data_IF_231750276628
#
_entry.id   IF_231750276628
#
_cell.length_a   1.000
_cell.length_b   1.000
_cell.length_c   1.000
_cell.angle_alpha   90.00
_cell.angle_beta   90.00
_cell.angle_gamma   90.00
#
_symmetry.space_group_name_H-M   'P 1'
#
loop_
_entity.id
_entity.type
_entity.pdbx_description
1 polymer ?
#
# COMPACT_ATOMS: atom_id res chain seq x y z
N UNK A 1 -41.92 16.07 4.09
CA UNK A 1 -40.36 16.62 4.89
C UNK A 1 -39.23 16.13 4.25
N UNK A 2 -38.71 15.24 3.97
CA UNK A 2 -37.39 14.49 4.06
C UNK A 2 -36.88 15.28 2.35
N UNK A 3 -38.04 15.31 1.33
CA UNK A 3 -37.40 15.58 -0.12
C UNK A 3 -37.26 17.07 -0.24
N UNK A 4 -37.82 17.83 0.12
CA UNK A 4 -37.56 19.30 0.68
C UNK A 4 -36.18 19.66 1.42
N UNK A 5 -35.81 19.00 2.51
CA UNK A 5 -34.91 18.94 3.21
C UNK A 5 -33.73 18.97 2.27
N UNK A 6 -33.84 17.62 1.51
CA UNK A 6 -32.96 16.98 0.56
C UNK A 6 -32.71 17.84 -0.84
N UNK A 7 -33.53 18.74 -1.64
CA UNK A 7 -33.82 19.27 -2.40
C UNK A 7 -33.23 20.75 -1.99
N UNK A 8 -33.29 21.46 -0.63
CA UNK A 8 -32.97 22.54 -0.61
C UNK A 8 -31.17 22.52 0.50
N UNK A 9 -30.91 21.39 1.00
CA UNK A 9 -29.22 20.98 0.81
C UNK A 9 -28.82 21.03 -0.75
N UNK A 10 -29.34 20.10 -1.46
CA UNK A 10 -28.75 19.93 -2.77
C UNK A 10 -28.90 21.43 -3.49
N UNK A 11 -29.76 22.37 -3.55
CA UNK A 11 -29.82 23.69 -4.12
C UNK A 11 -28.78 24.81 -3.26
N UNK A 12 -28.68 24.58 -1.96
CA UNK A 12 -27.87 25.30 -1.71
C UNK A 12 -25.93 24.77 -1.35
N UNK A 13 -25.92 23.42 -1.94
CA UNK A 13 -24.35 22.66 -2.46
C UNK A 13 -24.05 23.38 -3.82
N UNK A 14 -25.16 23.57 -4.84
CA UNK A 14 -25.01 23.80 -5.72
C UNK A 14 -24.75 25.15 -5.96
N UNK A 15 -25.53 26.11 -4.99
CA UNK A 15 -24.88 27.72 -5.71
C UNK A 15 -23.62 27.75 -4.58
N UNK A 16 -23.07 27.17 -3.82
CA UNK A 16 -21.78 27.24 -3.18
C UNK A 16 -21.05 26.75 -3.91
N UNK A 17 -20.95 25.12 -4.31
CA UNK A 17 -19.63 24.86 -5.10
C UNK A 17 -20.10 25.19 -6.41
N UNK A 18 -20.89 25.72 -7.13
CA UNK A 18 -21.09 25.89 -8.47
C UNK A 18 -19.94 26.89 -8.55
N UNK A 19 -19.72 27.87 -7.82
CA UNK A 19 -18.96 29.37 -7.87
C UNK A 19 -17.36 28.57 -7.75
N UNK A 20 -17.08 27.36 -6.95
CA UNK A 20 -15.92 27.17 -6.73
C UNK A 20 -15.65 25.88 -8.02
N UNK A 21 -16.25 25.35 -8.57
CA UNK A 21 -16.37 24.60 -9.72
C UNK A 21 -15.87 25.37 -11.39
N UNK A 22 -16.61 26.57 -11.14
CA UNK A 22 -16.34 27.63 -12.36
C UNK A 22 -14.91 28.20 -12.43
N UNK A 23 -14.19 27.97 -11.24
CA UNK A 23 -12.99 28.71 -10.95
C UNK A 23 -11.69 27.75 -11.60
N UNK A 24 -12.21 26.44 -11.66
CA UNK A 24 -11.53 25.68 -12.07
C UNK A 24 -11.96 25.40 -13.72
N UNK A 25 -11.21 26.17 -14.58
CA UNK A 25 -11.37 26.35 -15.86
C UNK A 25 -11.78 25.12 -16.63
N UNK A 26 -12.39 24.43 -17.14
CA UNK A 26 -13.28 23.13 -17.73
C UNK A 26 -12.16 22.70 -18.84
N UNK A 27 -11.88 23.70 -19.50
CA UNK A 27 -10.34 23.46 -20.43
C UNK A 27 -9.30 22.99 -19.92
N UNK A 28 -9.14 23.23 -18.73
CA UNK A 28 -8.10 22.36 -18.21
C UNK A 28 -7.83 20.92 -17.33
N UNK A 29 -9.45 20.89 -17.23
CA UNK A 29 -9.96 19.21 -17.06
C UNK A 29 -10.10 18.43 -18.19
N UNK A 30 -10.63 19.12 -19.59
CA UNK A 30 -10.15 18.42 -20.84
C UNK A 30 -9.61 19.05 -21.71
N UNK A 31 -8.34 18.35 -21.86
CA UNK A 31 -7.59 18.25 -22.95
C UNK A 31 -8.05 17.55 -24.53
N UNK A 32 -8.42 18.12 -25.62
CA UNK A 32 -8.50 17.75 -26.66
C UNK A 32 -8.35 16.26 -27.19
N UNK A 33 -7.98 15.81 -25.78
CA UNK A 33 -8.00 13.91 -25.90
C UNK A 33 -8.65 13.40 -24.95
N UNK A 34 -9.42 12.49 -24.81
CA UNK A 34 -10.25 11.53 -23.87
C UNK A 34 -9.85 11.52 -22.68
N UNK A 35 -8.72 11.91 -21.99
CA UNK A 35 -8.07 11.93 -20.96
C UNK A 35 -7.93 12.77 -20.32
N UNK A 36 -8.09 12.64 -18.86
CA UNK A 36 -8.34 13.34 -17.56
C UNK A 36 -6.87 14.26 -17.42
N UNK A 37 -7.16 15.61 -17.09
CA UNK A 37 -5.54 15.97 -17.10
C UNK A 37 -4.71 15.61 -15.98
N UNK A 38 -3.70 15.74 -15.78
CA UNK A 38 -2.41 16.16 -15.13
C UNK A 38 -3.03 16.93 -13.80
N UNK A 39 -4.02 17.93 -13.41
CA UNK A 39 -4.46 18.64 -12.62
C UNK A 39 -5.35 17.94 -11.93
N UNK A 40 -6.45 17.15 -12.51
CA UNK A 40 -7.00 16.22 -11.47
C UNK A 40 -6.69 15.58 -10.74
N UNK A 41 -5.54 14.88 -11.33
CA UNK A 41 -4.26 13.62 -10.38
C UNK A 41 -4.13 14.69 -8.99
N UNK A 42 -3.28 15.26 -9.14
CA UNK A 42 -3.09 16.38 -8.26
C UNK A 42 -4.26 16.58 -7.10
N UNK A 43 -5.33 17.20 -7.78
CA UNK A 43 -6.53 17.84 -7.28
C UNK A 43 -6.89 16.35 -6.42
N UNK A 44 -7.29 15.29 -6.71
CA UNK A 44 -7.35 13.93 -5.86
C UNK A 44 -6.50 13.83 -4.81
N UNK A 45 -5.23 12.95 -5.02
CA UNK A 45 -3.95 13.29 -3.66
C UNK A 45 -4.06 14.54 -2.88
N UNK A 46 -4.24 15.89 -3.05
CA UNK A 46 -4.48 16.98 -2.58
C UNK A 46 -5.84 16.71 -1.70
N UNK A 47 -6.98 16.36 -2.45
CA UNK A 47 -8.22 16.11 -1.72
C UNK A 47 -8.17 14.89 -0.84
N UNK A 48 -7.28 14.26 -1.32
CA UNK A 48 -7.17 12.81 0.22
C UNK A 48 -6.38 13.35 0.99
N UNK A 49 -5.70 13.62 1.08
CA UNK A 49 -4.89 14.56 1.75
C UNK A 49 -5.50 15.02 3.10
N UNK A 50 -6.05 16.41 2.50
CA UNK A 50 -7.05 17.34 3.28
C UNK A 50 -8.12 16.91 4.03
N UNK A 51 -9.16 15.87 3.29
CA UNK A 51 -9.97 14.87 4.25
C UNK A 51 -9.27 14.36 5.18
N UNK A 52 -8.16 13.68 5.19
CA UNK A 52 -7.75 12.53 6.10
C UNK A 52 -7.03 13.33 7.12
N UNK A 53 -7.01 14.66 6.69
CA UNK A 53 -6.16 15.48 7.94
C UNK A 53 -7.22 15.88 9.14
N UNK A 54 -8.72 16.03 8.35
CA UNK A 54 -9.77 16.13 9.19
C UNK A 54 -10.16 15.29 9.97
N UNK A 55 -9.76 13.98 9.16
CA UNK A 55 -10.77 12.75 9.58
C UNK A 55 -9.57 12.07 11.48
N UNK A 56 -8.21 12.72 10.87
CA UNK A 56 -7.53 11.65 11.80
C UNK A 56 -8.00 12.42 13.14
N UNK A 57 -7.70 13.50 13.38
CA UNK A 57 -7.78 13.91 14.67
C UNK A 57 -8.71 13.28 15.64
N UNK A 58 -9.82 13.43 14.76
CA UNK A 58 -11.60 13.05 15.33
C UNK A 58 -11.01 11.45 15.68
N UNK A 59 -10.74 10.40 14.95
CA UNK A 59 -9.99 9.11 14.89
C UNK A 59 -9.67 8.87 16.31
N UNK A 60 -8.33 9.59 16.63
CA UNK A 60 -7.79 10.17 17.78
C UNK A 60 -8.53 10.07 18.52
N UNK A 61 -9.49 11.31 19.23
CA UNK A 61 -10.07 11.40 19.67
C UNK A 61 -11.39 10.08 20.52
N UNK A 62 -11.77 9.65 19.29
CA UNK A 62 -12.89 8.47 19.27
C UNK A 62 -11.87 7.38 20.01
N UNK A 63 -10.55 6.64 19.58
CA UNK A 63 -10.41 6.25 20.10
C UNK A 63 -9.47 6.01 21.52
N UNK A 64 -9.01 7.53 21.89
CA UNK A 64 -8.89 7.96 23.50
C UNK A 64 -10.06 7.54 24.10
N UNK A 65 -11.18 8.07 23.56
CA UNK A 65 -12.33 8.11 24.51
C UNK A 65 -12.91 6.67 24.99
N UNK A 66 -13.08 6.06 23.59
CA UNK A 66 -13.18 4.33 23.53
C UNK A 66 -11.76 3.01 24.37
N UNK A 67 -10.42 3.52 24.87
CA UNK A 67 -9.87 2.99 25.16
C UNK A 67 -9.08 2.04 23.65
N UNK A 68 -9.34 2.55 23.05
CA UNK A 68 -9.07 1.72 21.49
C UNK A 68 -7.69 2.04 21.14
N UNK A 69 -6.73 1.74 22.72
CA UNK A 69 -5.37 2.18 22.53
C UNK A 69 -4.25 1.14 22.45
N UNK A 70 -3.30 1.42 21.75
CA UNK A 70 -2.08 0.06 22.46
C UNK A 70 -0.88 0.62 23.47
N UNK A 71 -0.90 -0.40 24.16
CA UNK A 71 -0.52 0.17 26.27
C UNK A 71 0.81 -0.15 26.07
N UNK A 72 1.72 0.39 26.20
CA UNK A 72 2.88 0.02 26.93
C UNK A 72 3.17 -1.23 27.28
N UNK A 73 4.14 -2.07 26.64
CA UNK A 73 4.50 -3.89 27.71
C UNK A 73 6.16 -3.78 27.44
N UNK A 74 6.70 -4.64 28.14
CA UNK A 74 8.16 -4.92 28.21
C UNK A 74 9.01 -4.98 26.70
N UNK A 75 7.81 -5.54 25.80
CA UNK A 75 8.15 -5.57 24.80
C UNK A 75 8.14 -4.38 23.44
N UNK A 76 7.24 -3.54 24.08
CA UNK A 76 7.03 -2.32 23.39
C UNK A 76 8.16 -1.52 23.21
N UNK A 77 8.34 -0.43 21.98
CA UNK A 77 9.31 0.78 22.45
C UNK A 77 8.96 1.83 22.30
N UNK A 78 7.45 2.28 22.47
CA UNK A 78 6.57 3.28 23.11
C UNK A 78 6.12 3.68 24.49
N UNK A 79 6.52 4.56 24.82
CA UNK A 79 6.22 4.96 26.92
C UNK A 79 4.65 5.51 27.35
N UNK A 80 3.71 6.12 25.81
CA UNK A 80 3.11 6.49 26.05
C UNK A 80 1.76 5.54 25.34
N UNK A 81 0.20 5.26 25.91
CA UNK A 81 -0.67 4.88 25.17
C UNK A 81 -0.83 5.56 24.02
N UNK A 82 -0.85 4.48 22.52
CA UNK A 82 -1.25 5.46 21.60
C UNK A 82 -2.06 4.88 20.92
N UNK A 83 -3.23 5.51 20.27
CA UNK A 83 -4.41 5.46 19.40
C UNK A 83 -4.18 4.06 18.20
N UNK A 84 -4.89 3.47 17.55
CA UNK A 84 -4.48 2.33 16.91
C UNK A 84 -5.61 2.45 15.67
N UNK A 85 -6.15 3.62 15.62
CA UNK A 85 -7.13 3.64 14.76
C UNK A 85 -6.93 4.41 13.36
N UNK A 86 -5.27 4.02 12.52
CA UNK A 86 -4.92 4.45 11.29
C UNK A 86 -5.23 4.20 10.58
N UNK A 87 -5.80 2.96 10.33
CA UNK A 87 -6.26 2.25 8.84
C UNK A 87 -7.90 2.57 8.82
N UNK A 88 -7.81 2.92 9.57
CA UNK A 88 -9.23 2.82 10.00
C UNK A 88 -9.97 4.48 9.29
N UNK A 89 -8.49 5.55 9.52
CA UNK A 89 -9.08 6.94 9.32
C UNK A 89 -8.48 6.82 7.95
N UNK A 90 -7.15 6.39 7.13
CA UNK A 90 -7.11 5.75 5.98
C UNK A 90 -8.15 5.83 5.24
N UNK A 91 -8.68 4.53 5.35
CA UNK A 91 -9.76 3.35 4.58
C UNK A 91 -11.11 4.75 4.39
N UNK A 92 -11.42 5.61 5.36
CA UNK A 92 -12.48 6.60 5.54
C UNK A 92 -12.48 8.01 4.46
N UNK A 93 -10.96 8.65 4.76
CA UNK A 93 -10.42 9.63 4.40
C UNK A 93 -10.49 8.60 2.69
N UNK A 94 -9.76 7.57 1.61
CA UNK A 94 -10.10 7.69 0.68
C UNK A 94 -11.49 7.35 0.12
N UNK A 95 -12.10 6.50 0.73
CA UNK A 95 -13.54 6.47 0.46
C UNK A 95 -14.34 7.89 0.18
N UNK A 96 -14.46 8.71 1.13
CA UNK A 96 -14.65 9.63 1.13
C UNK A 96 -14.49 10.35 0.02
N UNK A 97 -12.96 10.57 -0.20
CA UNK A 97 -12.57 11.22 -1.92
C UNK A 97 -12.53 10.49 -2.83
N UNK A 98 -12.75 9.56 -2.85
CA UNK A 98 -13.00 8.43 -4.17
C UNK A 98 -14.33 8.60 -4.20
N UNK A 99 -15.79 8.33 -3.36
CA UNK A 99 -16.85 8.63 -3.55
C UNK A 99 -17.17 10.13 -3.68
N UNK A 100 -16.54 11.57 -3.36
CA UNK A 100 -17.18 12.57 -3.73
C UNK A 100 -16.52 13.07 -5.39
N UNK A 101 -15.31 12.17 -5.39
CA UNK A 101 -14.76 12.64 -7.11
C UNK A 101 -15.59 12.10 -7.93
N UNK A 102 -15.69 10.63 -7.78
CA UNK A 102 -17.18 9.78 -8.56
C UNK A 102 -18.25 10.96 -8.78
N UNK A 103 -18.77 11.48 -7.70
CA UNK A 103 -20.32 11.86 -7.46
C UNK A 103 -20.10 13.32 -8.66
N UNK A 104 -19.18 13.90 -8.40
CA UNK A 104 -18.95 14.73 -8.93
C UNK A 104 -18.25 14.75 -10.62
N UNK A 105 -17.58 13.71 -10.79
CA UNK A 105 -17.29 13.75 -12.32
C UNK A 105 -17.51 12.67 -13.20
N UNK A 106 -18.37 11.78 -12.60
CA UNK A 106 -19.01 10.56 -13.58
C UNK A 106 -19.13 10.97 -14.93
N UNK A 107 -20.05 12.24 -14.59
CA UNK A 107 -21.26 12.53 -15.95
C UNK A 107 -20.39 12.93 -16.96
N UNK A 108 -18.66 13.61 -16.39
CA UNK A 108 -18.34 14.78 -17.22
C UNK A 108 -16.93 14.32 -17.79
N UNK A 109 -16.94 12.96 -17.36
CA UNK A 109 -15.60 12.13 -17.75
C UNK A 109 -15.84 11.33 -18.48
N UNK A 110 -16.86 11.09 -18.91
CA UNK A 110 -17.52 9.50 -19.57
C UNK A 110 -16.68 8.22 -19.05
N UNK A 111 -16.30 8.19 -17.87
CA UNK A 111 -15.41 7.19 -17.60
C UNK A 111 -16.67 5.79 -17.70
N UNK A 112 -15.68 4.72 -18.27
CA UNK A 112 -16.41 3.65 -18.06
C UNK A 112 -15.91 2.83 -17.19
N UNK A 113 -17.22 2.95 -15.78
CA UNK A 113 -16.97 2.09 -14.35
C UNK A 113 -17.34 0.85 -14.38
N UNK A 114 -16.27 0.27 -14.32
CA UNK A 114 -15.78 -0.91 -14.11
C UNK A 114 -16.08 -1.17 -12.51
N UNK A 115 -17.53 -1.53 -12.24
CA UNK A 115 -18.08 -2.24 -10.90
C UNK A 115 -17.67 -2.66 -10.32
N UNK A 116 -17.10 -3.71 -10.80
CA UNK A 116 -16.82 -5.14 -10.18
C UNK A 116 -15.50 -4.77 -9.32
N UNK A 117 -14.32 -4.39 -10.13
CA UNK A 117 -13.04 -3.95 -9.56
C UNK A 117 -13.52 -2.76 -8.39
N UNK A 118 -14.70 -1.95 -8.70
CA UNK A 118 -14.58 -0.73 -7.36
C UNK A 118 -15.39 -1.55 -6.32
N UNK A 119 -16.34 -2.09 -6.21
CA UNK A 119 -17.28 -3.02 -5.58
C UNK A 119 -16.02 -3.89 -4.56
N UNK A 120 -15.47 -4.99 -5.46
CA UNK A 120 -14.54 -5.81 -5.36
C UNK A 120 -13.48 -5.19 -4.35
N UNK A 121 -12.75 -4.19 -4.76
CA UNK A 121 -11.68 -3.96 -4.04
C UNK A 121 -12.13 -3.59 -2.85
N UNK A 122 -13.14 -2.23 -3.21
CA UNK A 122 -13.42 -1.45 -1.42
C UNK A 122 -14.26 -2.53 -0.28
N UNK A 123 -14.84 -3.25 -0.67
CA UNK A 123 -15.27 -4.47 -0.51
C UNK A 123 -14.28 -5.49 0.37
N UNK A 124 -13.31 -5.68 -0.26
CA UNK A 124 -11.78 -6.31 0.11
C UNK A 124 -11.43 -5.57 1.12
N UNK A 125 -10.94 -4.42 0.91
CA UNK A 125 -10.70 -3.63 1.86
C UNK A 125 -11.24 -3.15 2.86
N UNK A 126 -12.43 -3.28 2.65
CA UNK A 126 -13.32 -3.39 4.29
C UNK A 126 -13.49 -4.14 5.19
N UNK A 127 -12.97 -5.52 4.72
CA UNK A 127 -13.72 -6.81 5.20
C UNK A 127 -12.28 -6.90 6.12
N UNK A 128 -10.76 -6.47 5.72
CA UNK A 128 -9.45 -6.54 6.00
C UNK A 128 -8.88 -5.05 6.81
N UNK A 129 -9.92 -4.37 7.03
CA UNK A 129 -9.75 -3.16 7.92
C UNK A 129 -10.38 -3.35 9.13
N UNK A 130 -11.99 -4.00 9.13
CA UNK A 130 -12.53 -5.01 9.69
C UNK A 130 -11.64 -6.08 10.59
N UNK A 131 -11.36 -7.09 9.91
CA UNK A 131 -10.87 -7.81 10.11
C UNK A 131 -9.87 -7.68 11.39
N UNK A 132 -8.87 -6.69 10.47
CA UNK A 132 -7.72 -6.32 11.59
C UNK A 132 -8.38 -4.96 12.81
N UNK A 133 -8.73 -4.70 12.69
CA UNK A 133 -9.89 -3.96 13.94
C UNK A 133 -10.16 -4.92 14.94
N UNK A 134 -10.92 -6.07 14.71
CA UNK A 134 -10.72 -7.36 15.61
C UNK A 134 -9.77 -7.54 16.12
N UNK A 135 -8.62 -7.86 15.50
CA UNK A 135 -7.15 -8.25 15.46
C UNK A 135 -6.83 -7.55 16.58
N UNK A 136 -6.38 -6.31 16.54
CA UNK A 136 -6.22 -4.90 17.29
C UNK A 136 -6.73 -5.04 18.64
N UNK A 137 -7.32 -5.34 18.79
CA UNK A 137 -8.85 -5.47 20.04
C UNK A 137 -8.53 -6.77 20.59
N UNK A 138 -8.88 -8.01 19.80
CA UNK A 138 -9.21 -9.22 20.90
C UNK A 138 -8.03 -10.54 20.36
N UNK A 139 -6.81 -9.81 19.76
CA UNK A 139 -5.71 -10.66 19.26
C UNK A 139 -6.64 -12.09 18.42
N UNK A 140 -6.59 -12.17 17.48
CA UNK A 140 -6.94 -13.43 16.58
C UNK A 140 -5.79 -14.38 16.56
N UNK A 141 -6.35 -15.84 16.28
CA UNK A 141 -5.29 -16.90 15.92
C UNK A 141 -4.68 -16.61 14.74
N UNK A 142 -3.37 -17.23 14.50
CA UNK A 142 -2.87 -16.96 13.15
C UNK A 142 -3.18 -17.54 12.14
N UNK A 143 -4.05 -18.97 12.51
CA UNK A 143 -5.37 -19.21 11.06
C UNK A 143 -6.01 -18.88 11.12
N UNK A 144 -7.09 -17.79 11.94
CA UNK A 144 -7.83 -17.03 11.63
C UNK A 144 -7.29 -15.48 10.70
N UNK A 145 -6.27 -14.85 10.94
CA UNK A 145 -5.61 -14.09 10.07
C UNK A 145 -5.58 -14.86 8.90
N UNK A 146 -4.99 -15.90 8.30
CA UNK A 146 -4.58 -16.62 7.28
C UNK A 146 -6.07 -16.86 6.34
N UNK A 147 -6.68 -16.95 7.07
CA UNK A 147 -8.07 -17.35 6.72
C UNK A 147 -9.04 -16.17 5.78
N UNK A 148 -8.69 -14.91 6.36
CA UNK A 148 -9.19 -13.90 6.04
C UNK A 148 -8.41 -13.35 5.13
N UNK A 149 -7.35 -13.39 5.32
CA UNK A 149 -6.33 -12.80 3.81
C UNK A 149 -6.66 -13.66 2.92
N UNK A 150 -6.92 -15.09 2.66
CA UNK A 150 -6.77 -15.94 1.38
C UNK A 150 -8.21 -15.75 0.71
N UNK A 151 -9.47 -15.43 1.95
CA UNK A 151 -10.79 -15.05 1.19
C UNK A 151 -10.51 -13.72 0.53
N UNK A 152 -9.77 -12.90 1.26
CA UNK A 152 -9.37 -11.74 0.73
C UNK A 152 -8.96 -11.32 -0.49
N UNK A 153 -7.97 -12.25 -0.84
CA UNK A 153 -7.16 -12.17 -1.95
C UNK A 153 -7.95 -12.92 -3.17
N UNK A 154 -8.67 -14.47 -2.80
CA UNK A 154 -9.40 -14.76 -3.44
C UNK A 154 -10.74 -14.01 -4.52
N UNK A 155 -11.20 -12.74 -3.22
CA UNK A 155 -12.13 -12.22 -3.74
C UNK A 155 -11.66 -11.28 -4.20
N UNK A 156 -10.34 -10.49 -4.27
CA UNK A 156 -9.81 -9.66 -5.18
C UNK A 156 -9.61 -9.76 -6.48
N UNK A 157 -8.86 -10.86 -6.64
CA UNK A 157 -8.62 -11.97 -7.63
C UNK A 157 -9.50 -11.92 -8.41
N UNK A 158 -11.01 -12.34 -8.27
CA UNK A 158 -11.94 -12.87 -8.94
C UNK A 158 -12.76 -11.42 -9.32
N UNK A 159 -12.94 -10.65 -8.34
CA UNK A 159 -14.09 -9.68 -9.05
C UNK A 159 -12.77 -8.29 -9.92
N UNK A 160 -12.05 -8.60 -9.44
CA UNK A 160 -11.23 -7.50 -10.19
C UNK A 160 -10.29 -7.90 -11.74
N UNK A 161 -10.50 -8.92 -11.43
CA UNK A 161 -10.08 -9.81 -12.43
C UNK A 161 -8.40 -10.12 -12.76
N UNK A 162 -7.84 -9.59 -11.45
CA UNK A 162 -6.20 -9.42 -11.66
C UNK A 162 -5.80 -10.93 -11.28
N UNK A 163 -4.70 -11.29 -11.64
CA UNK A 163 -4.27 -12.74 -11.09
C UNK A 163 -2.22 -12.55 -12.22
N UNK A 164 -1.69 -13.60 -11.52
CA UNK A 164 -0.29 -13.73 -11.72
C UNK A 164 -0.49 -14.90 -13.10
N UNK A 165 -0.72 -14.11 -14.00
CA UNK A 165 -0.95 -16.12 -15.30
C UNK A 165 0.25 -15.83 -16.25
N UNK A 166 1.61 -15.05 -15.99
CA UNK A 166 2.34 -14.80 -16.86
C UNK A 166 3.93 -14.45 -15.78
N UNK A 167 4.85 -14.67 -16.49
CA UNK A 167 6.33 -14.64 -15.53
C UNK A 167 6.83 -13.89 -16.67
N UNK A 168 6.39 -13.49 -18.13
CA UNK A 168 7.56 -12.71 -19.11
C UNK A 168 9.03 -13.37 -19.63
N UNK A 169 8.78 -14.56 -19.42
CA UNK A 169 9.97 -15.81 -19.68
C UNK A 169 11.19 -15.75 -18.55
N UNK A 170 10.76 -15.19 -16.87
CA UNK A 170 11.51 -15.02 -16.41
C UNK A 170 11.89 -16.66 -16.37
N UNK A 171 12.98 -16.98 -15.95
CA UNK A 171 13.75 -18.45 -16.04
C UNK A 171 13.25 -19.51 -16.71
N UNK A 172 12.81 -18.50 -18.05
CA UNK A 172 12.13 -19.29 -19.30
C UNK A 172 10.46 -19.65 -19.17
N UNK A 173 9.85 -19.53 -18.50
CA UNK A 173 8.33 -19.62 -17.96
C UNK A 173 7.90 -18.34 -18.07
N UNK A 174 6.67 -18.85 -19.34
CA UNK A 174 5.61 -17.55 -19.98
C UNK A 174 4.52 -17.42 -19.07
N UNK A 175 3.55 -18.41 -19.51
CA UNK A 175 2.47 -18.66 -19.33
C UNK A 175 1.91 -19.87 -17.94
N UNK A 176 0.91 -19.56 -16.93
CA UNK A 176 0.65 -20.82 -15.95
C UNK A 176 -0.60 -20.59 -16.71
N UNK A 177 -0.97 -22.25 -16.42
CA UNK A 177 -2.76 -22.82 -16.17
C UNK A 177 -3.37 -22.18 -15.44
N UNK A 178 -4.49 -21.76 -15.95
CA UNK A 178 -5.19 -21.25 -15.12
C UNK A 178 -5.62 -21.57 -13.75
N UNK A 179 -5.94 -22.83 -13.43
CA UNK A 179 -5.42 -23.51 -11.93
C UNK A 179 -3.99 -23.35 -11.12
N UNK A 180 -2.95 -22.92 -11.59
CA UNK A 180 -2.33 -22.93 -10.92
C UNK A 180 -1.94 -21.59 -10.46
N UNK A 181 -2.19 -20.58 -11.89
CA UNK A 181 -2.23 -18.94 -12.01
C UNK A 181 -3.27 -18.60 -10.87
N UNK A 182 -4.29 -19.26 -10.46
CA UNK A 182 -5.10 -18.85 -9.10
C UNK A 182 -4.56 -19.16 -7.89
N UNK A 183 -4.23 -20.44 -7.80
CA UNK A 183 -3.57 -20.70 -6.79
C UNK A 183 -2.54 -19.93 -5.93
N UNK A 184 -1.20 -19.51 -7.10
CA UNK A 184 -0.07 -18.99 -6.88
C UNK A 184 -0.14 -17.71 -6.74
N UNK A 185 -1.29 -17.07 -7.30
CA UNK A 185 -1.78 -15.18 -7.01
C UNK A 185 -2.54 -15.36 -5.50
N UNK A 186 -3.03 -16.59 -5.00
CA UNK A 186 -3.98 -15.98 -3.86
C UNK A 186 -2.84 -16.24 -2.72
N UNK A 187 -1.50 -17.31 -3.14
CA UNK A 187 -0.26 -17.59 -2.27
C UNK A 187 0.36 -16.09 -2.41
N UNK A 188 0.65 -15.68 -3.40
CA UNK A 188 1.28 -14.24 -3.48
C UNK A 188 1.03 -13.29 -2.73
N UNK A 189 -0.19 -13.10 -2.94
CA UNK A 189 -1.72 -11.93 -2.04
C UNK A 189 -1.30 -11.96 -1.01
N UNK A 190 -1.42 -13.43 -0.35
CA UNK A 190 -1.14 -13.50 1.27
C UNK A 190 0.09 -12.81 1.86
N UNK A 191 0.94 -13.16 0.86
CA UNK A 191 2.43 -13.17 1.10
C UNK A 191 2.42 -11.24 1.07
N UNK A 192 2.63 -10.81 0.87
CA UNK A 192 2.06 -9.28 0.57
C UNK A 192 1.43 -8.87 1.37
N UNK A 193 0.46 -9.34 2.12
CA UNK A 193 -0.19 -8.76 3.18
C UNK A 193 0.52 -8.96 4.45
N UNK A 194 0.51 -10.47 4.59
CA UNK A 194 1.94 -10.60 6.03
C UNK A 194 2.85 -9.43 5.37
N UNK A 195 3.50 -9.24 4.61
CA UNK A 195 4.81 -8.69 4.50
C UNK A 195 4.53 -7.20 5.25
N UNK A 196 3.58 -6.32 4.28
CA UNK A 196 2.89 -5.18 4.90
C UNK A 196 2.63 -4.94 6.32
N UNK A 197 2.09 -6.39 6.92
CA UNK A 197 1.82 -6.45 8.47
C UNK A 197 3.47 -6.38 9.18
N UNK A 198 4.22 -7.35 9.13
CA UNK A 198 5.73 -7.14 9.58
C UNK A 198 5.97 -6.81 9.57
N UNK A 199 6.45 -5.43 8.68
CA UNK A 199 7.38 -4.35 8.93
C UNK A 199 6.89 -2.89 9.44
N UNK A 200 5.21 -3.26 9.43
CA UNK A 200 4.51 -1.92 11.11
C UNK A 200 5.46 -2.29 12.29
N UNK A 201 6.33 -2.39 12.39
CA UNK A 201 6.94 -2.69 13.51
C UNK A 201 7.88 -1.40 14.11
N UNK A 202 7.76 -0.21 13.44
CA UNK A 202 8.60 1.26 13.52
C UNK A 202 7.70 2.32 12.94
N UNK A 203 7.51 3.63 13.17
CA UNK A 203 7.06 4.54 13.22
C UNK A 203 7.26 5.09 11.58
N UNK A 204 6.04 4.86 11.16
CA UNK A 204 6.15 5.09 9.16
C UNK A 204 6.79 4.52 8.50
N UNK A 205 6.65 2.92 8.89
CA UNK A 205 8.09 2.40 7.90
C UNK A 205 6.64 1.48 6.55
N UNK A 206 5.57 0.77 7.30
CA UNK A 206 4.87 0.43 6.98
C UNK A 206 3.84 1.51 5.38
N UNK A 207 3.45 2.58 6.27
CA UNK A 207 2.71 3.57 5.83
C UNK A 207 3.36 4.45 4.62
N UNK A 208 4.95 4.27 4.82
CA UNK A 208 6.04 4.95 3.72
C UNK A 208 6.11 4.22 2.47
N UNK A 209 6.70 2.76 2.84
CA UNK A 209 6.35 2.24 1.83
C UNK A 209 5.22 2.05 1.08
N UNK A 210 4.05 1.74 1.68
CA UNK A 210 2.70 1.98 0.76
C UNK A 210 2.73 2.78 0.21
N UNK A 211 2.72 4.73 0.58
CA UNK A 211 2.87 5.72 0.06
C UNK A 211 3.69 5.79 -1.23
N UNK A 212 4.95 4.95 -1.10
CA UNK A 212 5.60 5.02 -2.69
C UNK A 212 5.37 4.19 -3.31
N UNK A 213 4.74 3.03 -3.17
CA UNK A 213 4.09 1.69 -3.85
C UNK A 213 2.83 2.38 -5.03
N UNK A 214 1.93 2.91 -3.52
CA UNK A 214 0.58 3.58 -4.54
C UNK A 214 1.23 4.43 -4.95
N UNK A 215 2.04 5.65 -4.80
CA UNK A 215 2.68 6.62 -5.79
C UNK A 215 2.88 6.40 -7.52
N UNK A 216 3.86 5.20 -7.25
CA UNK A 216 4.41 4.38 -8.33
C UNK A 216 2.89 4.07 -9.46
N UNK A 217 2.13 2.87 -8.75
CA UNK A 217 1.36 2.11 -9.36
C UNK A 217 0.12 3.63 -10.07
N UNK A 218 -0.29 4.61 -9.27
CA UNK A 218 -0.76 5.33 -9.23
C UNK A 218 -0.47 6.65 -10.76
N UNK A 219 0.83 6.35 -11.01
CA UNK A 219 1.16 6.79 -11.99
C UNK A 219 1.49 6.03 -12.98
N UNK A 220 1.35 4.74 -12.54
CA UNK A 220 1.39 3.55 -14.11
C UNK A 220 0.27 3.69 -14.23
N UNK A 221 -1.13 3.83 -13.72
CA UNK A 221 -2.33 3.76 -14.37
C UNK A 221 -2.78 5.00 -14.77
N UNK A 222 -1.71 6.28 -14.14
CA UNK A 222 -2.25 7.38 -15.33
C UNK A 222 -2.07 7.67 -16.64
N UNK A 223 -0.42 7.09 -16.68
CA UNK A 223 0.25 7.31 -18.05
C UNK A 223 -0.20 5.84 -19.05
N UNK A 224 -1.16 4.72 -18.57
CA UNK A 224 -1.90 3.75 -19.56
C UNK A 224 -3.67 4.82 -19.37
N UNK A 225 -4.19 5.39 -19.02
CA UNK A 225 -5.68 5.75 -19.00
C UNK A 225 -6.38 4.91 -18.17
N UNK A 226 -5.76 4.29 -17.04
CA UNK A 226 -6.43 3.45 -16.49
C UNK A 226 -6.87 4.36 -15.20
N UNK A 227 -8.28 5.50 -15.44
CA UNK A 227 -8.48 6.38 -14.87
C UNK A 227 -9.09 6.07 -13.13
N UNK A 228 -9.67 4.75 -13.14
CA UNK A 228 -10.51 4.48 -11.91
C UNK A 228 -9.33 3.73 -10.82
N UNK A 229 -8.51 2.86 -11.02
CA UNK A 229 -7.23 2.44 -10.49
C UNK A 229 -6.13 3.62 -10.07
N UNK A 230 -5.80 4.67 -10.93
CA UNK A 230 -5.29 5.83 -10.93
C UNK A 230 -6.04 6.24 -9.63
N UNK A 231 -7.04 6.80 -9.87
CA UNK A 231 -8.11 7.50 -8.53
C UNK A 231 -7.89 7.00 -7.34
N UNK A 232 -7.84 5.25 -7.39
CA UNK A 232 -8.24 4.68 -6.23
C UNK A 232 -6.70 4.84 -5.42
N UNK A 233 -5.84 5.05 -6.18
CA UNK A 233 -4.10 4.52 -5.83
C UNK A 233 -4.23 5.98 -5.24
N UNK A 234 -3.74 7.07 -5.89
CA UNK A 234 -3.86 8.47 -5.54
C UNK A 234 -4.51 8.87 -4.13
N UNK A 235 -6.12 8.53 -3.73
CA UNK A 235 -6.48 8.60 -2.39
C UNK A 235 -5.91 7.77 -1.67
N UNK A 236 -5.53 6.80 -1.86
CA UNK A 236 -4.38 6.24 -0.88
C UNK A 236 -2.86 7.06 -0.48
N UNK A 237 -2.65 7.20 -1.30
CA UNK A 237 -1.58 8.28 -1.42
C UNK A 237 -1.53 9.37 -0.56
N UNK A 238 -2.86 10.46 -0.79
CA UNK A 238 -3.16 11.61 -0.03
C UNK A 238 -3.14 10.89 1.12
N UNK A 239 -4.36 9.90 1.60
CA UNK A 239 -4.62 9.98 2.99
C UNK A 239 -3.40 9.27 3.64
N UNK A 240 -2.70 8.11 3.19
CA UNK A 240 -1.03 8.16 3.47
C UNK A 240 -0.20 8.81 4.30
N UNK A 241 -0.01 9.73 3.19
CA UNK A 241 0.97 11.12 3.16
C UNK A 241 0.08 11.91 4.31
N UNK A 242 -1.02 12.55 4.80
CA UNK A 242 -1.52 12.74 6.29
C UNK A 242 -1.52 12.58 7.29
N UNK A 243 -1.45 10.58 7.03
CA UNK A 243 -1.32 9.86 8.00
C UNK A 243 -0.16 9.88 8.85
N UNK A 244 0.86 9.79 7.59
CA UNK A 244 2.36 10.10 8.22
C UNK A 244 2.95 11.15 9.18
N UNK A 245 2.08 12.39 9.36
CA UNK A 245 2.49 13.58 9.51
C UNK A 245 1.65 13.33 11.16
N UNK A 246 0.79 12.13 11.89
CA UNK A 246 0.58 12.11 12.96
C UNK A 246 1.54 10.81 13.35
N UNK A 247 1.84 9.87 12.53
CA UNK A 247 2.32 8.71 12.67
C UNK A 247 3.48 9.24 13.21
N UNK A 248 4.41 9.73 12.53
CA UNK A 248 5.73 10.35 13.08
C UNK A 248 6.00 11.15 14.46
N UNK A 249 4.90 11.64 14.85
CA UNK A 249 4.50 12.58 16.20
C UNK A 249 3.75 11.16 16.95
N UNK A 250 3.95 10.45 16.77
CA UNK A 250 3.77 9.17 17.47
C UNK A 250 2.31 9.17 18.32
N UNK A 251 1.23 10.07 17.45
CA UNK A 251 0.03 10.36 17.57
C UNK A 251 -1.04 9.32 17.31
N UNK A 252 -0.66 8.67 16.45
CA UNK A 252 -1.74 7.97 15.95
C UNK A 252 -0.82 6.04 15.26
N UNK A 253 -0.85 5.29 16.05
CA UNK A 253 -0.54 4.04 15.11
C UNK A 253 -1.44 3.16 14.26
N UNK A 254 -0.77 3.07 12.56
CA UNK A 254 -1.64 1.90 11.64
C UNK A 254 -2.25 1.31 12.24
N UNK A 255 -2.15 0.44 12.71
CA UNK A 255 -2.51 -0.99 13.07
C UNK A 255 -2.70 -2.23 12.67
N UNK A 256 -3.18 -2.85 13.21
CA UNK A 256 -3.33 -4.40 11.93
C UNK A 256 -4.12 -4.30 11.21
N UNK A 257 -5.55 -3.09 11.78
CA UNK A 257 -6.55 -3.17 10.45
C UNK A 257 -5.99 -1.87 9.43
N UNK A 258 -4.71 -1.20 9.59
CA UNK A 258 -4.42 -0.81 8.61
C UNK A 258 -3.01 -1.11 7.63
N UNK A 259 -2.30 -1.65 8.40
CA UNK A 259 -1.09 -2.14 7.91
C UNK A 259 -1.45 -3.46 6.33
N UNK A 260 -2.54 -4.71 7.22
CA UNK A 260 -2.92 -5.28 6.63
C UNK A 260 -3.91 -5.17 5.33
N UNK A 261 -4.87 -3.61 5.44
CA UNK A 261 -5.49 -3.49 4.76
C UNK A 261 -4.44 -2.40 3.36
N UNK A 262 -3.56 -2.21 3.92
CA UNK A 262 -2.71 -1.45 3.18
C UNK A 262 -1.85 -2.47 2.08
N UNK A 263 -1.39 -3.71 3.05
CA UNK A 263 -1.18 -4.91 2.07
C UNK A 263 -1.90 -5.09 0.87
N UNK A 264 -3.44 -5.10 1.27
CA UNK A 264 -4.18 -5.61 0.28
C UNK A 264 -4.12 -4.46 -1.21
N UNK A 265 -4.21 -3.29 -0.90
CA UNK A 265 -3.91 -2.48 -1.60
C UNK A 265 -2.60 -2.44 -2.53
N UNK A 266 -1.63 -2.86 -2.25
CA UNK A 266 -0.16 -2.75 -2.63
C UNK A 266 -0.16 -4.45 -3.61
N UNK A 267 -0.93 -5.29 -3.37
CA UNK A 267 -1.26 -6.35 -3.62
C UNK A 267 -2.17 -6.22 -4.72
N UNK A 268 -3.18 -5.65 -5.04
CA UNK A 268 -4.31 -5.31 -5.81
C UNK A 268 -3.57 -4.68 -7.27
N UNK A 269 -2.68 -3.33 -6.57
CA UNK A 269 -1.69 -2.73 -7.54
C UNK A 269 -0.60 -2.52 -8.13
N UNK A 270 0.06 -4.06 -7.75
CA UNK A 270 0.97 -5.19 -8.28
C UNK A 270 0.34 -6.15 -9.21
N UNK A 271 -0.64 -6.51 -8.93
CA UNK A 271 -1.69 -7.97 -9.15
C UNK A 271 -1.76 -7.39 -10.56
N UNK A 272 -2.29 -5.73 -10.68
CA UNK A 272 -3.32 -5.22 -11.89
C UNK A 272 -2.38 -4.83 -12.92
N UNK A 273 -0.94 -3.62 -12.54
CA UNK A 273 0.73 -3.88 -12.90
C UNK A 273 0.59 -5.13 -13.96
N UNK A 274 1.13 -6.39 -13.20
CA UNK A 274 1.26 -7.51 -13.72
C UNK A 274 0.92 -8.40 -14.89
N UNK A 275 -0.83 -8.03 -14.72
CA UNK A 275 -2.16 -8.55 -15.47
C UNK A 275 -1.73 -7.36 -17.25
N UNK A 276 -2.10 -6.23 -16.61
CA UNK A 276 -1.64 -5.30 -17.73
C UNK A 276 -0.42 -5.07 -18.75
N UNK A 277 0.94 -5.76 -18.05
CA UNK A 277 2.23 -5.39 -19.06
C UNK A 277 2.34 -6.54 -19.61
N UNK A 278 1.01 -8.25 -19.06
CA UNK A 278 0.83 -9.38 -20.01
C UNK A 278 0.58 -9.13 -21.43
N UNK A 279 -0.03 -8.14 -21.90
CA UNK A 279 -0.41 -7.51 -22.70
C UNK A 279 0.16 -6.45 -23.26
N UNK A 280 0.98 -6.95 -24.62
CA UNK A 280 1.83 -6.68 -25.70
C UNK A 280 1.17 -5.11 -26.07
N UNK A 281 0.11 -4.91 -26.30
CA UNK A 281 -0.69 -4.19 -26.92
C UNK A 281 -0.48 -2.84 -25.77
N UNK A 282 -1.02 -2.98 -24.62
CA UNK A 282 -1.58 -1.92 -23.74
C UNK A 282 -0.34 -1.08 -22.91
N UNK A 283 1.25 -1.49 -23.20
CA UNK A 283 2.45 -0.65 -22.84
C UNK A 283 2.81 -0.07 -23.82
N UNK A 284 2.26 1.38 -23.44
CA UNK A 284 3.31 2.52 -24.54
C UNK A 284 4.57 2.47 -23.58
N UNK A 285 5.40 2.87 -24.74
CA UNK A 285 6.92 2.29 -24.85
C UNK A 285 7.73 3.61 -23.46
N UNK A 286 6.63 4.57 -23.39
CA UNK A 286 7.09 5.54 -22.28
C UNK A 286 6.89 5.50 -20.84
N UNK A 287 5.98 3.89 -20.36
CA UNK A 287 5.77 3.67 -18.93
C UNK A 287 6.88 3.56 -18.07
N UNK A 288 6.95 3.92 -17.20
CA UNK A 288 8.11 3.50 -16.31
C UNK A 288 8.18 2.26 -15.81
N UNK A 289 6.63 1.15 -16.34
CA UNK A 289 7.18 -0.05 -15.88
C UNK A 289 6.58 -1.29 -17.17
N UNK A 290 7.68 -0.45 -18.15
CA UNK A 290 7.16 -1.02 -19.87
C UNK A 290 8.08 -1.89 -20.62
N UNK A 291 9.16 -2.42 -19.67
CA UNK A 291 9.85 -3.26 -20.26
C UNK A 291 10.42 -4.06 -18.52
N UNK A 292 10.16 -5.49 -18.64
CA UNK A 292 10.49 -6.28 -17.17
C UNK A 292 9.85 -5.35 -15.84
N UNK A 293 8.50 -5.16 -15.98
CA UNK A 293 7.62 -4.52 -14.82
C UNK A 293 7.87 -6.03 -13.87
N UNK A 294 7.66 -6.99 -14.02
CA UNK A 294 7.65 -8.05 -12.63
C UNK A 294 9.19 -7.39 -11.82
N UNK A 295 10.20 -7.01 -12.47
CA UNK A 295 11.44 -6.97 -11.93
C UNK A 295 11.68 -5.37 -11.49
N UNK A 296 10.50 -4.69 -11.88
CA UNK A 296 10.35 -3.07 -11.74
C UNK A 296 9.72 -3.23 -10.44
N UNK A 297 8.36 -4.35 -10.31
CA UNK A 297 7.71 -4.57 -9.13
C UNK A 297 8.33 -4.92 -8.20
N UNK A 298 8.72 -6.24 -8.22
CA UNK A 298 9.76 -7.01 -7.25
C UNK A 298 10.71 -5.97 -6.38
N UNK A 299 11.51 -4.89 -7.32
CA UNK A 299 12.49 -3.85 -6.53
C UNK A 299 11.87 -2.91 -6.06
N UNK A 300 10.57 -2.44 -6.13
CA UNK A 300 9.50 -1.57 -5.40
C UNK A 300 9.02 -2.26 -4.00
N UNK A 301 8.49 -3.86 -4.09
CA UNK A 301 8.15 -4.30 -3.17
C UNK A 301 8.97 -5.21 -2.40
N UNK A 302 10.53 -4.91 -2.52
CA UNK A 302 11.56 -5.80 -2.32
C UNK A 302 12.01 -5.78 -0.77
N UNK A 303 11.58 -4.75 -0.18
CA UNK A 303 12.24 -4.27 1.52
C UNK A 303 11.35 -5.38 2.12
N UNK A 304 9.42 -5.41 1.80
CA UNK A 304 8.66 -6.18 2.91
C UNK A 304 8.88 -7.49 2.50
N UNK A 305 9.09 -7.95 1.24
CA UNK A 305 9.00 -9.54 0.66
C UNK A 305 10.22 -9.85 1.24
N UNK A 306 11.50 -9.33 0.92
CA UNK A 306 12.88 -9.54 1.47
C UNK A 306 13.11 -9.98 2.61
N UNK A 307 12.70 -9.28 3.85
CA UNK A 307 12.64 -9.15 5.67
C UNK A 307 11.50 -10.23 5.80
N UNK A 308 10.53 -10.42 4.87
CA UNK A 308 9.95 -11.61 5.56
C UNK A 308 10.06 -12.87 5.25
N UNK A 309 10.45 -12.69 4.00
CA UNK A 309 11.44 -14.10 3.71
C UNK A 309 12.59 -14.91 4.17
N UNK A 310 13.02 -14.10 4.48
CA UNK A 310 14.80 -13.76 5.45
C UNK A 310 14.30 -14.14 6.89
N UNK A 311 13.49 -13.70 7.65
CA UNK A 311 12.72 -13.83 8.94
C UNK A 311 12.19 -15.24 8.88
N UNK A 312 11.17 -15.49 7.95
CA UNK A 312 10.66 -17.29 7.61
C UNK A 312 11.83 -18.10 7.68
N UNK A 313 12.76 -17.72 7.06
CA UNK A 313 13.98 -19.05 6.61
C UNK A 313 14.65 -19.09 8.05
N UNK A 314 15.23 -18.12 8.74
CA UNK A 314 15.92 -17.97 10.11
C UNK A 314 15.05 -18.64 11.45
N UNK A 315 13.59 -18.70 11.17
CA UNK A 315 12.78 -18.95 11.93
C UNK A 315 12.83 -20.69 11.73
N UNK A 316 12.37 -21.30 10.92
CA UNK A 316 12.59 -22.28 9.81
C UNK A 316 14.04 -23.11 10.48
N UNK A 317 15.17 -22.63 10.32
CA UNK A 317 16.86 -23.01 10.50
C UNK A 317 16.86 -23.06 12.12
N UNK A 318 15.87 -22.80 12.85
CA UNK A 318 16.14 -22.59 14.32
C UNK A 318 14.95 -23.54 14.37
N UNK A 319 14.24 -24.42 14.14
CA UNK A 319 12.86 -25.06 14.14
C UNK A 319 11.90 -24.57 14.92
N UNK A 320 11.44 -23.28 14.52
CA UNK A 320 10.78 -22.32 15.68
C UNK A 320 9.46 -22.01 14.08
N UNK A 321 8.26 -21.98 14.76
CA UNK A 321 7.15 -21.78 13.52
C UNK A 321 7.57 -20.63 12.90
N UNK A 322 7.39 -20.51 11.85
CA UNK A 322 7.52 -19.43 10.65
C UNK A 322 6.29 -18.26 10.93
N UNK A 323 5.89 -18.09 12.19
CA UNK A 323 4.55 -17.22 12.49
C UNK A 323 4.67 -17.05 13.99
N UNK A 324 6.02 -17.36 14.32
CA UNK A 324 5.97 -16.95 15.88
C UNK A 324 6.86 -15.61 15.94
N UNK A 325 5.99 -14.93 16.56
CA UNK A 325 6.69 -12.94 16.68
C UNK A 325 8.04 -13.60 17.02
N UNK A 326 8.93 -12.34 16.39
CA UNK A 326 10.51 -12.02 16.99
C UNK A 326 10.44 -10.41 16.41
N UNK A 327 12.03 -10.26 17.09
CA UNK A 327 12.54 -9.06 16.92
C UNK A 327 13.98 -9.13 15.82
N UNK A 328 13.62 -10.19 14.83
CA UNK A 328 14.92 -10.61 13.71
C UNK A 328 14.54 -9.47 12.76
N UNK A 329 13.59 -8.30 12.88
CA UNK A 329 13.30 -7.77 11.30
C UNK A 329 14.33 -6.71 11.12
N UNK A 330 14.72 -6.09 10.15
CA UNK A 330 15.89 -5.34 10.06
C UNK A 330 15.80 -4.41 10.36
N UNK A 331 14.11 -2.97 10.57
CA UNK A 331 14.26 -2.17 11.10
C UNK A 331 14.23 -2.34 12.69
N UNK A 332 14.38 -3.55 13.42
CA UNK A 332 14.88 -4.01 14.77
C UNK A 332 16.56 -4.02 14.46
N UNK A 333 17.17 -4.27 13.78
CA UNK A 333 18.88 -4.48 13.74
C UNK A 333 19.17 -2.59 13.73
N UNK A 334 18.11 -1.49 12.76
CA UNK A 334 18.66 -0.38 12.82
C UNK A 334 18.36 0.14 14.06
N UNK A 335 17.95 -0.15 14.96
CA UNK A 335 17.22 0.42 15.73
C UNK A 335 18.16 -0.09 17.11
N UNK A 336 18.88 -1.09 17.17
CA UNK A 336 20.25 -1.71 18.14
C UNK A 336 21.25 -0.58 17.64
N UNK A 337 21.37 -0.03 16.53
CA UNK A 337 22.59 0.46 16.00
C UNK A 337 22.32 2.61 16.52
N UNK A 338 21.69 2.27 17.38
CA UNK A 338 20.77 3.52 17.89
C UNK A 338 20.13 4.76 16.80
N UNK A 339 19.50 3.96 15.60
CA UNK A 339 19.23 5.05 14.92
C UNK A 339 17.08 5.01 15.38
N UNK A 340 16.94 6.22 15.02
CA UNK A 340 15.83 6.86 15.88
C UNK A 340 14.86 5.94 14.96
N UNK A 341 13.22 5.68 15.05
CA UNK A 341 12.49 4.86 14.16
C UNK A 341 12.36 5.95 12.65
N UNK A 342 12.35 7.26 12.77
CA UNK A 342 12.49 8.26 11.42
C UNK A 342 13.92 7.99 10.81
N UNK A 343 14.79 8.25 11.11
CA UNK A 343 15.74 7.67 10.56
C UNK A 343 16.37 6.48 9.62
N UNK A 344 15.95 4.92 10.84
CA UNK A 344 15.41 3.90 10.14
C UNK A 344 14.43 3.86 8.91
N UNK A 345 13.03 4.21 9.37
CA UNK A 345 12.57 4.47 8.23
C UNK A 345 13.10 5.10 6.92
N UNK A 346 13.52 6.39 6.85
CA UNK A 346 13.86 7.31 6.12
C UNK A 346 15.15 6.42 4.96
N UNK A 347 16.13 6.01 5.80
CA UNK A 347 17.16 4.49 5.56
C UNK A 347 16.13 3.99 4.56
N UNK A 348 15.65 3.03 5.02
CA UNK A 348 14.98 1.75 4.01
C UNK A 348 13.91 2.57 2.56
N UNK A 349 13.59 3.25 3.38
CA UNK A 349 12.81 4.30 2.05
C UNK A 349 13.87 4.59 1.06
N UNK A 350 14.65 5.53 1.39
CA UNK A 350 15.59 5.78 0.18
C UNK A 350 16.24 4.79 -0.40
N UNK A 351 16.96 3.32 0.35
CA UNK A 351 16.97 2.51 0.10
C UNK A 351 16.24 2.06 -1.27
N UNK A 352 14.68 2.04 -0.95
CA UNK A 352 14.11 0.80 -1.94
C UNK A 352 14.25 2.25 -3.28
N UNK A 353 13.50 3.13 -2.93
CA UNK A 353 13.82 4.35 -4.08
C UNK A 353 14.84 4.07 -4.73
N UNK A 354 16.47 3.74 -4.52
CA UNK A 354 17.54 3.85 -5.10
C UNK A 354 17.44 2.45 -6.10
N UNK A 355 16.82 1.18 -5.28
CA UNK A 355 16.63 0.29 -5.87
C UNK A 355 15.70 0.25 -7.18
N UNK A 356 14.37 0.74 -6.94
CA UNK A 356 13.23 0.85 -7.80
C UNK A 356 13.78 1.75 -9.11
N UNK A 357 14.88 2.87 -8.76
CA UNK A 357 15.14 3.54 -9.88
C UNK A 357 16.30 2.68 -10.52
N UNK A 358 16.97 2.04 -10.14
CA UNK A 358 17.87 1.07 -10.51
C UNK A 358 17.01 -0.25 -11.44
N UNK A 359 16.43 -0.47 -10.91
CA UNK A 359 15.33 -1.34 -11.88
C UNK A 359 14.89 -0.85 -13.08
N UNK A 360 14.62 0.26 -13.13
CA UNK A 360 13.94 0.59 -14.39
C UNK A 360 15.12 1.02 -15.12
N UNK A 361 16.20 1.73 -14.86
CA UNK A 361 17.38 1.82 -15.33
C UNK A 361 17.67 0.65 -16.26
N UNK A 362 18.30 -0.39 -15.57
CA UNK A 362 18.45 -1.41 -15.80
C UNK A 362 17.12 -2.65 -16.50
N UNK A 363 16.03 -1.83 -17.18
CA UNK A 363 15.01 -2.79 -17.77
C UNK A 363 15.18 -3.21 -19.30
N UNK A 364 16.37 -2.68 -19.80
CA UNK A 364 16.61 -3.34 -21.09
C UNK A 364 17.17 -4.41 -21.06
N UNK A 365 17.55 -4.46 -19.79
CA UNK A 365 18.37 -6.30 -19.68
C UNK A 365 18.05 -7.51 -19.68
N UNK A 366 18.41 -8.67 -20.13
CA UNK A 366 17.74 -9.53 -20.27
C UNK A 366 17.20 -10.03 -19.11
N UNK A 367 16.07 -9.88 -18.58
CA UNK A 367 14.92 -10.57 -17.66
C UNK A 367 15.47 -10.83 -16.41
N UNK A 368 16.43 -12.19 -17.08
CA UNK A 368 16.65 -13.39 -16.19
C UNK A 368 18.19 -12.61 -15.59
N UNK A 369 18.81 -11.80 -16.39
CA UNK A 369 20.19 -11.31 -15.74
C UNK A 369 19.85 -10.25 -15.11
N UNK A 370 18.65 -9.30 -15.12
CA UNK A 370 17.90 -8.20 -14.70
C UNK A 370 17.96 -8.38 -12.98
N UNK A 371 17.25 -9.94 -12.75
CA UNK A 371 16.17 -10.37 -11.93
C UNK A 371 17.57 -10.84 -11.26
N UNK A 372 18.88 -11.53 -11.40
CA UNK A 372 19.73 -11.36 -10.49
C UNK A 372 20.24 -10.91 -9.86
N UNK A 373 20.89 -9.27 -10.63
CA UNK A 373 21.54 -8.28 -9.94
C UNK A 373 20.51 -7.36 -9.21
N UNK A 374 19.20 -7.63 -9.26
CA UNK A 374 18.31 -6.84 -8.58
C UNK A 374 18.24 -7.50 -7.48
N UNK A 375 18.20 -8.62 -7.58
CA UNK A 375 17.87 -9.67 -6.04
C UNK A 375 19.20 -9.77 -5.05
N UNK A 376 20.75 -9.54 -5.59
CA UNK A 376 21.80 -8.92 -5.37
C UNK A 376 21.88 -7.92 -4.48
N UNK A 377 21.43 -6.98 -5.27
CA UNK A 377 21.49 -5.30 -5.14
C UNK A 377 20.49 -5.21 -3.60
N UNK A 378 19.37 -5.86 -3.72
CA UNK A 378 18.42 -6.05 -2.80
C UNK A 378 18.52 -5.97 -1.73
N UNK A 379 19.13 -7.27 -1.72
CA UNK A 379 19.83 -8.14 -0.78
C UNK A 379 21.08 -7.34 0.35
N UNK A 380 21.90 -6.27 -0.20
CA UNK A 380 23.01 -5.77 0.21
C UNK A 380 22.53 -4.98 1.72
N UNK A 381 20.79 -4.49 1.34
CA UNK A 381 20.60 -3.56 2.63
C UNK A 381 20.84 -4.90 4.05
N UNK A 382 21.12 -5.96 4.09
CA UNK A 382 20.46 -6.64 5.18
C UNK A 382 22.35 -7.33 5.87
N UNK A 383 23.44 -6.93 4.98
CA UNK A 383 24.66 -6.37 5.71
C UNK A 383 24.60 -5.65 6.98
N UNK A 384 23.53 -4.36 6.91
CA UNK A 384 23.46 -4.14 8.21
C UNK A 384 22.93 -4.91 9.44
N UNK A 385 22.59 -5.96 9.25
CA UNK A 385 22.31 -6.92 10.51
C UNK A 385 23.42 -7.35 11.26
N UNK A 386 24.54 -7.66 9.71
CA UNK A 386 25.49 -8.25 10.26
C UNK A 386 26.13 -7.54 11.01
N UNK A 387 26.68 -6.24 10.88
CA UNK A 387 27.13 -4.99 11.05
C UNK A 387 26.70 -4.77 12.81
N UNK A 388 25.31 -4.51 13.00
CA UNK A 388 25.11 -4.70 13.99
C UNK A 388 25.28 -5.66 15.00
N UNK A 389 25.15 -7.01 14.88
CA UNK A 389 25.90 -8.66 15.79
C UNK A 389 27.02 -7.96 16.27
N UNK A 390 28.00 -7.91 15.33
CA UNK A 390 29.36 -7.44 15.56
C UNK A 390 29.75 -6.16 16.41
N UNK A 391 28.51 -5.39 16.34
CA UNK A 391 28.91 -4.39 17.52
C UNK A 391 28.28 -4.46 18.58
N UNK A 392 27.23 -5.40 19.14
CA UNK A 392 26.70 -6.21 19.86
C UNK A 392 27.73 -7.14 20.60
N UNK A 393 28.86 -7.66 20.42
CA UNK A 393 29.34 -8.64 20.82
C UNK A 393 30.52 -7.71 21.30
N UNK A 394 31.21 -6.62 20.89
CA UNK A 394 32.12 -5.76 21.72
C UNK A 394 31.74 -4.94 23.11
N UNK A 395 30.16 -4.72 22.62
CA UNK A 395 30.07 -3.92 24.34
C UNK A 395 29.60 -4.75 25.28
N UNK A 396 29.48 -5.98 24.53
CA UNK A 396 29.67 -7.37 26.37
C UNK A 396 31.12 -7.78 26.92
N UNK A 397 32.09 -7.35 26.40
CA UNK A 397 33.38 -7.92 26.49
C UNK A 397 34.34 -6.94 27.33
N UNK A 398 33.53 -5.08 27.33
CA UNK A 398 33.88 -4.60 27.98
C UNK A 398 32.74 -4.14 29.47
#
# INVERSE_FOLDING_TARGET
MSQIIIFMVWGLIKDYFNPLLLLIDYSILKPETSTPSLFLYFFVLSLAFCISQLLIPQSILFANRFKLVDHPNSRKTHLKSTPILGGVSIFFGVVFTFGTVMFFLYNQLEISLNFKLIFGLFSAVSLMVFFGLKDDILQAKPIEKVFFQIITAFFVIVSCEVRIDNFGGLFGIYELTSFYSYIFSVFVFVILINAFNLIDGIDGLSASIGLISTLSFGTFFFFNDLVVEALVMLCYSGALASFLIFNFKKKLFLGDNGSMSLGVVVAFGVFSVLSLTNDVSFVNETSFFSKNSIIVILALISFPLLDTIRVFFVRMFKGQSPFKPDRNHLHHHLTRLNFSHFKSTLFIVTYTILITLMAVYLSALNITKHFFIMLFSSCMIYLVSIISKSFNSNTTIS
#
